data_IF_123300550280
#
_entry.id   IF_123300550280
#
_cell.length_a   1.000
_cell.length_b   1.000
_cell.length_c   1.000
_cell.angle_alpha   90.00
_cell.angle_beta   90.00
_cell.angle_gamma   90.00
#
_symmetry.space_group_name_H-M   'P 1'
#
loop_
_entity.id
_entity.type
_entity.pdbx_description
1 polymer ?
#
# COMPACT_ATOMS: atom_id res chain seq x y z
N UNK A 1 13.37 -9.72 8.37
CA UNK A 1 13.10 -9.23 7.42
C UNK A 1 12.22 -8.90 6.78
N UNK A 2 12.47 -7.57 6.29
CA UNK A 2 11.18 -6.90 5.34
C UNK A 2 11.80 -7.03 3.90
N UNK A 3 10.86 -7.47 3.53
CA UNK A 3 10.84 -7.67 2.17
C UNK A 3 10.14 -6.89 1.10
N UNK A 4 11.24 -6.05 0.38
CA UNK A 4 10.72 -4.63 -0.66
C UNK A 4 10.55 -4.95 -1.75
N UNK A 5 9.49 -4.60 -2.66
CA UNK A 5 9.09 -5.21 -3.85
C UNK A 5 8.73 -3.55 -4.71
N UNK A 6 9.42 -4.02 -6.01
CA UNK A 6 9.67 -2.80 -6.80
C UNK A 6 8.45 -2.72 -8.06
N UNK A 7 7.46 -1.63 -8.16
CA UNK A 7 6.59 -1.63 -8.80
C UNK A 7 7.44 -1.03 -10.34
N UNK A 8 7.35 -1.51 -11.77
CA UNK A 8 8.17 -1.36 -12.58
C UNK A 8 7.37 -0.06 -13.41
N UNK A 9 7.77 0.88 -13.83
CA UNK A 9 7.24 2.14 -14.49
C UNK A 9 5.89 1.48 -15.43
N UNK A 10 6.15 0.32 -16.19
CA UNK A 10 5.36 -0.17 -16.89
C UNK A 10 3.78 -0.71 -16.12
N UNK A 11 3.40 -0.65 -14.59
CA UNK A 11 2.39 -0.49 -14.41
C UNK A 11 2.05 0.33 -14.33
N UNK A 12 2.08 1.51 -14.43
CA UNK A 12 1.29 2.61 -14.36
C UNK A 12 1.46 3.88 -13.34
N UNK A 13 0.90 5.27 -13.31
CA UNK A 13 1.14 5.96 -12.84
C UNK A 13 1.13 5.93 -11.19
N UNK A 14 1.26 5.08 -10.06
CA UNK A 14 0.81 4.77 -9.21
C UNK A 14 1.57 5.64 -8.06
N UNK A 15 2.41 6.02 -8.73
CA UNK A 15 3.71 6.88 -7.81
C UNK A 15 2.70 8.56 -7.76
N UNK A 16 2.24 8.57 -8.52
CA UNK A 16 1.74 10.42 -9.06
C UNK A 16 0.01 10.25 -8.66
N UNK A 17 -0.54 8.93 -8.28
CA UNK A 17 -1.75 8.97 -7.94
C UNK A 17 -2.63 8.70 -6.51
N UNK A 18 -1.71 8.29 -5.70
CA UNK A 18 -2.29 8.04 -4.62
C UNK A 18 -1.12 8.56 -3.57
N UNK A 19 -1.47 8.96 -2.32
CA UNK A 19 -0.88 9.64 -1.46
C UNK A 19 0.08 8.47 -0.75
N UNK A 20 1.44 8.94 -0.01
CA UNK A 20 1.40 7.80 0.75
C UNK A 20 0.69 7.13 1.77
N UNK A 21 0.93 6.07 2.13
CA UNK A 21 -0.30 4.93 3.00
C UNK A 21 0.46 3.77 3.54
N UNK A 22 -0.57 3.53 5.00
CA UNK A 22 0.07 1.82 5.60
C UNK A 22 -0.86 1.39 6.21
N UNK A 23 -1.50 0.25 5.40
CA UNK A 23 -2.05 -0.55 5.82
C UNK A 23 -1.80 -1.36 6.94
N UNK A 24 -2.11 -0.85 8.52
CA UNK A 24 -2.05 -1.47 9.67
C UNK A 24 -2.58 -2.92 9.74
N UNK A 25 -2.17 -4.04 9.98
CA UNK A 25 -3.10 -5.31 10.18
C UNK A 25 -2.69 -5.54 11.95
N UNK A 26 -3.65 -5.95 12.76
CA UNK A 26 -3.28 -6.28 14.02
C UNK A 26 -3.91 -7.64 14.12
N UNK A 27 -3.51 -8.63 15.47
CA UNK A 27 -3.60 -9.57 15.38
C UNK A 27 -5.32 -9.66 15.79
N UNK A 28 -5.78 -9.00 16.66
CA UNK A 28 -7.17 -9.47 17.54
C UNK A 28 -8.02 -8.27 17.18
N UNK A 29 -7.64 -6.77 16.64
CA UNK A 29 -8.47 -5.78 15.68
C UNK A 29 -8.56 -5.88 14.58
N UNK A 30 -9.26 -4.57 13.98
CA UNK A 30 -10.01 -4.63 12.23
C UNK A 30 -8.39 -3.80 12.10
N UNK A 31 -7.99 -3.87 10.77
CA UNK A 31 -7.36 -3.34 9.76
C UNK A 31 -7.67 -1.67 9.61
N UNK A 32 -6.60 -0.76 9.69
CA UNK A 32 -6.42 0.55 9.40
C UNK A 32 -5.58 0.77 8.49
N UNK A 33 -6.06 1.87 8.18
CA UNK A 33 -5.01 3.02 7.20
C UNK A 33 -4.34 3.78 7.89
N UNK A 34 -3.28 4.59 7.76
CA UNK A 34 -2.67 5.26 7.98
C UNK A 34 -2.56 6.40 6.96
N UNK A 35 -2.79 7.76 6.85
CA UNK A 35 -2.28 8.57 6.01
C UNK A 35 -1.42 9.62 6.30
N UNK A 36 -0.30 10.26 6.08
CA UNK A 36 0.49 11.27 6.65
C UNK A 36 0.58 12.27 5.55
N UNK A 37 0.11 13.16 5.67
CA UNK A 37 0.13 14.87 4.74
C UNK A 37 0.61 16.04 5.37
N UNK A 38 1.01 16.75 4.75
CA UNK A 38 1.98 17.44 5.01
C UNK A 38 1.11 18.36 6.47
N UNK A 39 0.47 18.21 7.04
CA UNK A 39 -0.48 19.14 8.44
C UNK A 39 -0.92 18.43 9.03
N UNK A 40 -1.09 17.09 8.99
CA UNK A 40 -1.85 15.94 9.31
C UNK A 40 -2.17 14.65 9.26
N UNK A 41 -1.76 13.94 10.33
CA UNK A 41 -2.69 12.42 9.61
C UNK A 41 -4.00 11.63 9.71
N UNK A 42 -4.60 11.08 9.23
CA UNK A 42 -5.54 10.45 8.87
C UNK A 42 -5.57 9.36 9.51
N UNK A 43 -6.24 8.29 10.27
CA UNK A 43 -6.60 7.01 10.63
C UNK A 43 -7.85 6.67 9.89
N UNK A 44 -8.15 5.99 8.67
CA UNK A 44 -9.58 5.63 8.13
C UNK A 44 -9.67 3.80 8.97
N UNK A 45 -10.91 3.56 9.81
CA UNK A 45 -11.44 2.96 10.11
C UNK A 45 -12.47 2.32 9.54
N UNK A 46 -12.76 2.66 8.57
CA UNK A 46 -14.49 2.29 8.35
C UNK A 46 -14.48 1.51 7.06
N UNK A 47 -14.63 -0.22 7.43
CA UNK A 47 -14.65 -1.37 7.02
C UNK A 47 -14.52 -1.17 5.43
N UNK A 48 -15.46 -0.64 4.60
CA UNK A 48 -15.78 -0.35 2.90
C UNK A 48 -14.54 0.40 2.77
N UNK A 49 -14.27 1.56 3.40
CA UNK A 49 -12.52 2.35 3.10
C UNK A 49 -11.13 1.62 3.42
N UNK A 50 -11.58 0.66 4.44
CA UNK A 50 -10.48 0.42 4.55
C UNK A 50 -10.16 -0.81 3.21
N UNK A 51 -10.94 -1.95 3.18
CA UNK A 51 -10.96 -2.80 2.14
C UNK A 51 -10.57 -1.95 0.34
N UNK A 52 -10.84 -0.65 0.42
CA UNK A 52 -10.42 0.02 -0.74
C UNK A 52 -8.96 -0.49 -1.08
N UNK A 53 -8.13 0.08 0.07
CA UNK A 53 -6.76 -0.01 0.47
C UNK A 53 -5.94 -1.00 -0.01
N UNK A 54 -6.85 -2.29 0.79
CA UNK A 54 -6.29 -3.39 0.77
C UNK A 54 -6.47 -3.68 -0.99
N UNK A 55 -7.13 -3.18 -1.26
CA UNK A 55 -7.48 -3.92 -3.05
C UNK A 55 -6.40 -3.32 -4.05
N UNK A 56 -6.01 -1.88 -3.48
CA UNK A 56 -5.02 -1.27 -3.93
C UNK A 56 -3.40 -2.27 -3.80
N UNK A 57 -3.30 -2.66 -2.82
CA UNK A 57 -2.11 -3.29 -2.29
C UNK A 57 -2.23 -4.53 -2.80
N UNK A 58 -3.25 -5.02 -3.14
CA UNK A 58 -3.02 -6.81 -3.47
C UNK A 58 -2.61 -6.33 -5.08
N UNK A 59 -3.38 -5.32 -5.85
CA UNK A 59 -3.13 -4.70 -7.12
C UNK A 59 -1.93 -4.59 -7.34
N UNK A 60 -1.16 -3.74 -6.23
CA UNK A 60 0.16 -3.35 -6.54
C UNK A 60 1.16 -4.88 -6.22
N UNK A 61 0.80 -5.63 -5.74
CA UNK A 61 1.46 -6.76 -5.66
C UNK A 61 1.49 -7.98 -5.88
N UNK A 62 0.29 -7.64 -7.10
CA UNK A 62 0.40 -8.31 -8.59
C UNK A 62 1.25 -7.91 -9.20
N UNK A 63 1.55 -6.81 -9.53
CA UNK A 63 2.21 -5.91 -10.96
C UNK A 63 3.37 -5.71 -10.38
N UNK A 64 4.13 -5.68 -9.06
CA UNK A 64 5.24 -5.75 -8.51
C UNK A 64 6.59 -7.05 -8.98
N UNK A 65 7.54 -6.38 -9.33
CA UNK A 65 8.69 -7.39 -9.94
C UNK A 65 8.35 -8.52 -8.59
N UNK A 66 9.03 -9.67 -8.80
CA UNK A 66 9.35 -10.77 -8.17
C UNK A 66 11.32 -10.07 -7.43
N UNK A 67 10.93 -10.89 -6.76
CA UNK A 67 12.72 -10.67 -6.25
C UNK A 67 14.06 -11.00 -6.93
N UNK A 68 13.94 -12.05 -7.99
CA UNK A 68 14.84 -12.07 -8.94
C UNK A 68 15.11 -10.85 -9.92
N UNK A 69 13.60 -10.27 -10.37
CA UNK A 69 13.61 -9.07 -11.07
C UNK A 69 13.19 -7.66 -10.33
N UNK A 70 13.96 -7.65 -9.10
CA UNK A 70 14.27 -6.77 -8.19
C UNK A 70 15.60 -6.54 -7.62
N UNK A 71 16.59 -7.14 -8.13
CA UNK A 71 18.04 -7.23 -8.41
C UNK A 71 18.74 -5.85 -9.61
N UNK A 72 18.78 -5.08 -8.54
CA UNK A 72 19.94 -3.70 -9.63
C UNK A 72 21.06 -4.44 -10.58
#
# INVERSE_FOLDING_TARGET
>A
MHRVRVLPRSAGPYSGLCQEFTLLRFRDDRPVVYTDCMTNSVLIEKPFDVEHYERILAKCAKAALDERQSQE
#
